data_IF_887083591692
#
_entry.id   IF_887083591692
#
_cell.length_a   1.000
_cell.length_b   1.000
_cell.length_c   1.000
_cell.angle_alpha   90.00
_cell.angle_beta   90.00
_cell.angle_gamma   90.00
#
_symmetry.space_group_name_H-M   'P 1'
#
loop_
_entity.id
_entity.type
_entity.pdbx_description
1 polymer ?
#
# COMPACT_ATOMS: atom_id res chain seq x y z
N UNK A 1 -4.10 -22.93 -94.14
CA UNK A 1 -3.32 -23.36 -92.65
C UNK A 1 -2.31 -22.44 -91.68
N UNK A 2 -2.52 -21.70 -90.88
CA UNK A 2 -2.88 -23.01 -89.35
C UNK A 2 -1.70 -23.41 -89.25
N UNK A 3 -0.80 -22.48 -87.70
CA UNK A 3 -1.30 -22.74 -86.61
C UNK A 3 -0.54 -21.88 -85.95
N UNK A 4 -1.07 -21.20 -85.54
CA UNK A 4 -0.75 -20.13 -83.88
C UNK A 4 -1.05 -21.26 -82.63
N UNK A 5 -0.16 -21.15 -81.81
CA UNK A 5 -0.04 -21.62 -80.33
C UNK A 5 0.77 -21.24 -79.44
N UNK A 6 1.14 -20.28 -78.68
CA UNK A 6 0.58 -20.02 -77.10
C UNK A 6 2.36 -20.30 -76.99
N UNK A 7 3.28 -19.16 -76.69
CA UNK A 7 3.86 -18.99 -74.83
C UNK A 7 3.09 -19.53 -73.71
N UNK A 8 3.50 -20.69 -73.32
CA UNK A 8 3.06 -21.65 -72.27
C UNK A 8 3.54 -20.62 -71.21
N UNK A 9 2.81 -19.75 -70.54
CA UNK A 9 3.55 -19.00 -69.14
C UNK A 9 3.07 -20.00 -67.98
N UNK A 10 3.76 -20.99 -67.35
CA UNK A 10 3.55 -21.88 -66.61
C UNK A 10 3.97 -20.91 -65.00
N UNK A 11 2.41 -20.07 -64.99
CA UNK A 11 2.96 -19.96 -63.43
C UNK A 11 1.84 -21.14 -62.33
N UNK A 12 3.06 -22.01 -61.87
CA UNK A 12 2.98 -22.74 -61.19
C UNK A 12 2.33 -21.92 -59.88
N UNK A 13 1.15 -21.74 -59.78
CA UNK A 13 0.24 -21.58 -59.06
C UNK A 13 0.68 -22.12 -57.27
N UNK A 14 0.94 -21.69 -56.53
CA UNK A 14 0.93 -21.68 -55.01
C UNK A 14 1.24 -22.91 -54.48
N UNK A 15 1.48 -23.91 -54.69
CA UNK A 15 1.69 -24.83 -53.32
C UNK A 15 1.70 -24.76 -52.33
N UNK A 16 0.77 -23.94 -51.53
CA UNK A 16 0.62 -23.89 -50.10
C UNK A 16 1.11 -25.60 -49.44
N UNK A 17 2.22 -25.79 -49.09
CA UNK A 17 2.13 -27.19 -48.60
C UNK A 17 1.32 -27.26 -47.15
N UNK A 18 0.29 -27.62 -47.56
CA UNK A 18 -1.15 -27.58 -46.11
C UNK A 18 -0.87 -28.30 -44.72
N UNK A 19 0.80 -28.77 -44.90
CA UNK A 19 1.22 -29.20 -43.60
C UNK A 19 2.12 -27.89 -42.74
N UNK A 20 2.32 -26.86 -43.57
CA UNK A 20 2.71 -25.53 -42.69
C UNK A 20 2.06 -24.69 -42.19
N UNK A 21 0.57 -24.64 -43.26
CA UNK A 21 -0.36 -23.68 -42.65
C UNK A 21 -1.17 -24.06 -41.29
N UNK A 22 -1.24 -25.68 -41.00
CA UNK A 22 -1.96 -25.62 -39.77
C UNK A 22 -0.84 -25.88 -38.66
N UNK A 23 1.02 -26.28 -39.06
CA UNK A 23 1.80 -25.72 -37.86
C UNK A 23 1.41 -24.27 -37.68
N UNK A 24 1.13 -23.49 -38.11
CA UNK A 24 1.37 -22.02 -37.64
C UNK A 24 0.54 -21.82 -36.88
N UNK A 25 -1.19 -22.41 -37.40
CA UNK A 25 -2.11 -22.06 -36.60
C UNK A 25 -2.37 -22.87 -35.62
N UNK A 26 -1.58 -23.59 -35.16
CA UNK A 26 -1.41 -24.91 -33.62
C UNK A 26 -0.50 -23.81 -32.93
N UNK A 27 1.21 -23.05 -33.68
CA UNK A 27 1.52 -22.30 -32.87
C UNK A 27 0.66 -20.90 -32.20
N UNK A 28 0.15 -20.37 -33.10
CA UNK A 28 -0.99 -18.95 -32.67
C UNK A 28 -1.19 -19.32 -31.90
N UNK A 29 -2.49 -20.32 -31.99
CA UNK A 29 -3.33 -21.33 -30.90
C UNK A 29 -2.98 -21.22 -29.69
N UNK A 30 -1.71 -22.13 -29.30
CA UNK A 30 -0.75 -22.52 -28.16
C UNK A 30 -0.44 -20.93 -28.02
N UNK A 31 0.32 -19.87 -28.17
CA UNK A 31 0.39 -18.42 -28.20
C UNK A 31 -0.75 -18.21 -27.75
N UNK A 32 -2.33 -18.03 -28.13
CA UNK A 32 -3.54 -17.66 -28.00
C UNK A 32 -3.85 -18.21 -26.73
N UNK A 33 -3.83 -19.42 -25.91
CA UNK A 33 -3.85 -20.14 -24.52
C UNK A 33 -2.96 -19.61 -23.72
N UNK A 34 -1.51 -19.23 -24.14
CA UNK A 34 -0.93 -18.87 -23.26
C UNK A 34 -1.43 -17.69 -22.85
N UNK A 35 -1.36 -16.81 -23.44
CA UNK A 35 -1.68 -15.44 -23.63
C UNK A 35 -2.80 -15.33 -22.49
N UNK A 36 -4.13 -16.27 -22.67
CA UNK A 36 -5.34 -16.09 -21.87
C UNK A 36 -5.03 -16.72 -20.90
N UNK A 37 -4.44 -17.51 -20.68
CA UNK A 37 -3.75 -18.24 -19.12
C UNK A 37 -2.90 -17.04 -18.40
N UNK A 38 -2.25 -16.26 -19.01
CA UNK A 38 -1.14 -15.14 -18.56
C UNK A 38 -2.10 -14.19 -17.93
N UNK A 39 -3.53 -13.38 -18.22
CA UNK A 39 -4.01 -12.54 -18.64
C UNK A 39 -5.21 -13.28 -16.94
N UNK A 40 -5.98 -14.24 -16.93
CA UNK A 40 -6.42 -15.10 -16.37
C UNK A 40 -5.88 -14.93 -14.59
N UNK A 41 -4.57 -15.61 -14.60
CA UNK A 41 -3.56 -15.42 -13.49
C UNK A 41 -3.00 -14.02 -12.50
N UNK A 42 -2.47 -12.58 -13.88
CA UNK A 42 -2.90 -11.15 -13.43
C UNK A 42 -4.05 -10.94 -13.12
N UNK A 43 -4.96 -11.43 -13.61
CA UNK A 43 -6.58 -10.74 -12.97
C UNK A 43 -7.00 -11.31 -11.55
N UNK A 44 -6.28 -12.61 -11.08
CA UNK A 44 -6.46 -13.20 -10.21
C UNK A 44 -5.39 -12.78 -8.74
N UNK A 45 -4.07 -12.81 -9.16
CA UNK A 45 -3.32 -11.63 -8.79
C UNK A 45 -3.76 -10.21 -8.04
N UNK A 46 -4.61 -9.94 -8.99
CA UNK A 46 -4.99 -7.90 -8.91
C UNK A 46 -6.05 -8.35 -8.37
N UNK A 47 -6.96 -9.61 -7.97
CA UNK A 47 -8.23 -9.86 -6.93
C UNK A 47 -7.70 -9.29 -5.69
N UNK A 48 -6.60 -10.50 -5.20
CA UNK A 48 -5.87 -10.84 -4.00
C UNK A 48 -5.18 -9.57 -3.66
N UNK A 49 -4.34 -8.97 -4.66
CA UNK A 49 -4.32 -6.98 -4.10
C UNK A 49 -5.23 -6.36 -3.98
N UNK A 50 -6.35 -5.88 -4.85
CA UNK A 50 -7.32 -5.14 -4.63
C UNK A 50 -8.12 -5.38 -3.15
N UNK A 51 -8.11 -6.94 -2.82
CA UNK A 51 -9.10 -7.38 -1.30
C UNK A 51 -7.78 -6.90 -0.03
N UNK A 52 -6.90 -6.93 -0.62
CA UNK A 52 -5.85 -6.99 0.69
C UNK A 52 -5.58 -5.53 0.88
N UNK A 53 -5.52 -4.26 0.00
CA UNK A 53 -5.54 -3.02 0.25
C UNK A 53 -7.02 -2.52 0.65
N UNK A 54 -8.02 -3.47 0.18
CA UNK A 54 -9.00 -2.82 0.76
C UNK A 54 -9.39 -2.95 1.98
N UNK A 55 -9.16 -4.63 2.78
CA UNK A 55 -8.53 -4.40 4.15
C UNK A 55 -7.71 -3.70 5.01
N UNK A 56 -6.75 -3.40 4.31
CA UNK A 56 -5.60 -2.17 4.94
C UNK A 56 -6.18 -1.34 5.20
N UNK A 57 -6.69 -0.42 3.99
CA UNK A 57 -7.59 0.35 4.43
C UNK A 57 -8.42 0.72 5.18
N UNK A 58 -9.42 -0.32 5.35
CA UNK A 58 -10.54 -0.36 6.72
C UNK A 58 -9.54 -0.62 7.47
N UNK A 59 -8.90 -1.40 8.32
CA UNK A 59 -8.03 -1.27 9.38
C UNK A 59 -7.37 -0.25 9.49
N UNK A 60 -6.90 0.77 8.77
CA UNK A 60 -6.57 2.23 9.15
C UNK A 60 -7.56 2.63 9.36
N UNK A 61 -9.00 3.03 8.81
CA UNK A 61 -9.57 3.96 9.31
C UNK A 61 -10.52 3.45 10.47
N UNK A 62 -10.47 2.20 10.83
CA UNK A 62 -11.15 1.56 11.35
C UNK A 62 -10.30 1.93 12.74
N UNK A 63 -9.02 2.00 13.00
CA UNK A 63 -8.01 2.85 14.17
C UNK A 63 -8.30 4.29 14.16
N UNK A 64 -8.06 4.91 12.98
CA UNK A 64 -7.80 6.18 13.23
C UNK A 64 -9.46 6.62 13.78
N UNK A 65 -10.19 6.38 13.83
CA UNK A 65 -11.38 6.27 14.63
C UNK A 65 -11.71 6.03 15.85
N UNK A 66 -10.92 4.71 16.07
CA UNK A 66 -10.35 3.97 17.68
C UNK A 66 -9.66 5.71 18.70
N UNK A 67 -8.82 6.02 17.34
CA UNK A 67 -8.16 7.10 18.43
C UNK A 67 -8.76 8.31 18.55
N UNK A 68 -8.97 8.62 17.50
CA UNK A 68 -10.33 10.10 17.80
C UNK A 68 -11.28 10.20 19.08
N UNK A 69 -11.76 8.46 18.96
CA UNK A 69 -12.51 8.33 20.02
C UNK A 69 -12.21 8.51 21.50
N UNK A 70 -10.92 8.09 21.74
CA UNK A 70 -9.72 8.07 22.57
C UNK A 70 -9.55 9.31 22.63
N UNK A 71 -9.11 10.14 22.21
CA UNK A 71 -8.77 11.93 21.72
C UNK A 71 -10.21 12.52 22.58
N UNK A 72 -11.53 12.06 22.14
CA UNK A 72 -12.35 12.53 23.37
C UNK A 72 -12.70 12.66 24.31
N UNK A 73 -12.58 10.73 24.83
CA UNK A 73 -12.15 10.75 26.01
C UNK A 73 -11.38 11.42 26.89
N UNK A 74 -10.00 11.54 26.44
CA UNK A 74 -9.33 11.94 27.09
C UNK A 74 -9.52 13.60 27.43
N UNK A 75 -10.11 14.48 26.25
CA UNK A 75 -10.44 15.64 26.46
C UNK A 75 -11.51 15.73 27.24
N UNK A 76 -12.56 15.05 27.51
CA UNK A 76 -13.84 15.20 28.18
C UNK A 76 -13.44 14.64 29.75
N UNK A 77 -12.19 13.72 30.15
CA UNK A 77 -11.70 13.27 31.39
C UNK A 77 -11.14 14.50 31.62
N UNK A 78 -10.18 15.31 31.38
CA UNK A 78 -9.27 16.35 31.45
C UNK A 78 -10.08 17.94 31.82
N UNK A 79 -11.25 18.21 31.47
CA UNK A 79 -12.32 19.15 31.61
C UNK A 79 -13.17 19.06 32.81
N UNK A 80 -13.59 17.63 32.96
CA UNK A 80 -14.16 17.10 34.29
C UNK A 80 -13.23 16.61 35.23
N UNK A 81 -12.03 17.05 35.42
CA UNK A 81 -10.91 16.62 36.08
C UNK A 81 -10.56 15.31 36.74
N UNK A 82 -11.05 14.26 35.79
CA UNK A 82 -10.59 13.34 36.51
C UNK A 82 -9.68 12.61 35.35
N UNK A 83 -9.31 11.32 36.08
CA UNK A 83 -7.95 10.65 35.56
C UNK A 83 -8.10 9.93 34.14
N UNK A 84 -6.80 10.36 33.31
CA UNK A 84 -6.64 10.21 32.18
C UNK A 84 -6.11 8.55 32.05
N UNK A 85 -5.44 7.92 32.79
CA UNK A 85 -4.42 6.93 33.12
C UNK A 85 -4.64 5.85 32.52
N UNK A 86 -6.01 5.90 32.41
CA UNK A 86 -6.86 4.38 31.62
C UNK A 86 -6.38 3.94 30.44
N UNK A 87 -6.26 5.33 29.59
CA UNK A 87 -6.47 5.96 27.85
C UNK A 87 -5.32 6.21 27.44
N UNK A 88 -4.12 6.71 28.24
CA UNK A 88 -2.65 7.23 28.05
C UNK A 88 -2.02 5.58 28.21
N UNK A 89 -0.75 5.74 26.96
CA UNK A 89 0.26 4.80 27.54
C UNK A 89 1.46 5.16 28.79
N UNK A 90 1.48 6.72 28.50
CA UNK A 90 2.12 7.17 29.19
C UNK A 90 1.94 8.95 29.26
N UNK A 91 2.03 9.47 30.61
CA UNK A 91 1.85 11.15 30.50
C UNK A 91 3.33 11.47 30.98
N UNK A 92 3.92 12.56 30.74
CA UNK A 92 5.50 13.13 31.20
C UNK A 92 4.86 14.48 31.41
N UNK A 93 4.87 15.20 32.44
CA UNK A 93 5.09 16.56 32.78
C UNK A 93 6.34 17.40 32.65
N UNK A 94 6.49 18.47 31.69
CA UNK A 94 7.92 19.04 31.45
C UNK A 94 7.82 20.25 31.19
N UNK A 95 7.76 21.42 32.77
CA UNK A 95 7.63 22.81 32.97
C UNK A 95 6.30 23.43 32.61
N UNK A 96 5.36 22.38 33.42
CA UNK A 96 3.96 22.99 33.41
C UNK A 96 3.13 22.13 32.57
N UNK A 97 3.72 21.61 31.25
CA UNK A 97 3.38 21.57 29.75
C UNK A 97 3.13 19.60 30.11
N UNK A 98 1.98 19.18 29.86
CA UNK A 98 1.59 17.67 30.01
C UNK A 98 1.46 17.10 28.82
N UNK A 99 2.69 16.06 28.64
CA UNK A 99 2.80 15.46 26.93
C UNK A 99 2.02 13.79 27.80
N UNK A 100 0.75 13.68 26.87
CA UNK A 100 0.26 12.21 27.12
C UNK A 100 0.29 11.49 25.61
N UNK A 101 0.64 10.15 25.41
CA UNK A 101 1.09 9.82 24.27
C UNK A 101 0.24 8.34 24.51
N UNK A 102 -0.52 7.58 23.24
CA UNK A 102 -1.04 6.27 23.67
C UNK A 102 -1.12 6.22 21.99
N UNK A 103 -1.09 4.33 21.85
CA UNK A 103 -1.16 4.09 21.02
C UNK A 103 -2.67 3.27 20.18
N UNK A 104 -2.89 2.86 19.19
CA UNK A 104 -4.07 2.12 18.79
C UNK A 104 -3.35 1.19 17.78
N UNK A 105 -3.72 -0.10 17.92
CA UNK A 105 -3.36 -1.12 16.55
C UNK A 105 -3.99 -1.17 15.68
N UNK A 106 -3.41 -0.89 14.71
CA UNK A 106 -3.93 -1.06 13.10
C UNK A 106 -4.03 -2.47 12.56
N UNK A 107 -2.94 -3.12 12.90
CA UNK A 107 -2.62 -4.63 12.70
C UNK A 107 -1.28 -5.08 13.31
N UNK A 108 -0.93 -6.39 12.82
CA UNK A 108 -0.41 -7.03 13.80
C UNK A 108 1.18 -6.83 13.49
N UNK A 109 1.40 -5.54 12.51
CA UNK A 109 3.08 -4.81 12.44
C UNK A 109 2.99 -3.38 12.30
N UNK A 110 1.40 -2.83 12.82
CA UNK A 110 1.43 -1.57 12.40
C UNK A 110 0.64 -0.77 13.58
N UNK A 111 0.88 0.19 13.99
CA UNK A 111 0.21 1.02 15.24
C UNK A 111 -0.09 2.28 15.10
N UNK A 112 -0.68 3.19 15.44
CA UNK A 112 -1.40 4.80 15.36
C UNK A 112 -0.72 5.21 16.67
N UNK A 113 0.64 5.93 16.68
CA UNK A 113 1.21 6.47 17.82
C UNK A 113 0.32 8.24 17.52
N UNK A 114 -0.35 8.48 18.45
CA UNK A 114 -0.98 9.46 18.90
C UNK A 114 -0.18 10.49 20.09
N UNK A 115 0.53 11.39 19.97
CA UNK A 115 0.89 12.42 21.02
C UNK A 115 0.15 13.85 21.23
N UNK A 116 -0.77 14.24 22.23
CA UNK A 116 -1.08 15.46 22.87
C UNK A 116 -0.24 16.35 23.68
N UNK A 117 -0.15 17.70 23.52
CA UNK A 117 -0.15 18.68 24.75
C UNK A 117 -0.91 19.39 25.17
N UNK A 118 -0.56 19.15 26.68
CA UNK A 118 -1.48 20.12 27.53
C UNK A 118 -0.91 21.19 28.10
N UNK A 119 -1.56 22.28 27.92
CA UNK A 119 -0.67 23.77 27.70
C UNK A 119 -1.55 24.38 29.08
N UNK A 120 -1.96 23.91 30.36
CA UNK A 120 -3.22 24.28 30.89
C UNK A 120 -4.37 23.59 30.46
N UNK A 121 -5.48 24.66 30.32
CA UNK A 121 -6.80 23.96 29.70
C UNK A 121 -6.05 24.05 27.76
N UNK A 122 -5.77 24.30 27.38
CA UNK A 122 -5.46 23.96 25.55
C UNK A 122 -4.48 22.49 25.20
N UNK A 123 -5.47 21.62 24.67
CA UNK A 123 -5.09 20.69 24.38
C UNK A 123 -4.69 20.50 22.76
N UNK A 124 -3.69 20.35 22.26
CA UNK A 124 -3.24 20.27 20.87
C UNK A 124 -2.44 18.92 20.25
N UNK A 125 -2.81 18.61 19.55
CA UNK A 125 -2.07 17.47 18.95
C UNK A 125 -0.32 17.90 18.30
N UNK A 126 0.33 16.87 18.98
CA UNK A 126 2.20 17.12 18.60
C UNK A 126 2.22 15.98 17.42
N UNK A 127 1.78 14.58 17.71
CA UNK A 127 1.78 13.56 16.44
C UNK A 127 0.52 12.68 16.59
N UNK A 128 0.37 12.86 15.07
CA UNK A 128 -0.20 11.54 14.51
C UNK A 128 0.05 10.80 13.46
N UNK A 129 0.58 9.48 13.79
CA UNK A 129 1.43 9.33 12.85
C UNK A 129 1.25 7.71 13.04
N UNK A 130 1.18 7.23 11.61
CA UNK A 130 1.52 5.07 11.57
C UNK A 130 2.74 5.22 11.82
N UNK A 131 3.19 4.13 12.75
CA UNK A 131 4.42 3.81 13.07
C UNK A 131 4.28 2.01 12.82
N UNK A 132 5.57 1.42 12.14
CA UNK A 132 5.33 -0.28 11.82
C UNK A 132 6.13 -0.57 13.38
N UNK A 133 5.75 -1.87 13.72
CA UNK A 133 6.32 -1.89 14.82
C UNK A 133 7.66 -2.46 14.60
N UNK A 134 7.87 -3.02 13.79
CA UNK A 134 9.04 -3.72 13.65
C UNK A 134 10.64 -2.49 13.57
N UNK A 135 10.03 -1.26 13.29
CA UNK A 135 10.55 0.17 13.37
C UNK A 135 10.84 0.87 14.14
N UNK A 136 11.08 0.81 15.45
CA UNK A 136 10.77 1.26 16.68
C UNK A 136 12.28 1.22 17.36
N UNK A 137 13.41 0.94 16.56
CA UNK A 137 14.41 1.06 17.28
C UNK A 137 15.70 2.05 16.37
N UNK A 138 15.46 2.88 15.53
CA UNK A 138 16.23 3.66 14.42
C UNK A 138 16.25 5.06 14.42
N UNK A 139 14.85 5.78 15.25
CA UNK A 139 14.82 6.89 15.23
C UNK A 139 15.16 7.61 16.59
N UNK A 140 15.45 6.90 17.56
CA UNK A 140 15.82 7.03 18.43
C UNK A 140 17.82 7.90 18.56
N UNK A 141 18.28 7.59 17.53
CA UNK A 141 19.69 7.78 17.14
C UNK A 141 19.90 8.14 16.03
N UNK A 142 19.66 8.62 15.73
CA UNK A 142 19.85 10.00 14.26
C UNK A 142 20.80 11.41 15.25
N UNK A 143 21.95 11.34 15.88
CA UNK A 143 22.78 12.12 16.15
C UNK A 143 22.82 13.27 14.75
N UNK A 144 21.89 14.11 14.50
CA UNK A 144 22.14 14.72 12.93
C UNK A 144 23.18 15.57 12.77
N UNK A 145 24.08 15.31 12.51
CA UNK A 145 25.66 15.81 12.40
C UNK A 145 25.63 17.73 12.86
N UNK A 146 26.18 17.91 13.81
CA UNK A 146 25.74 19.44 14.19
C UNK A 146 26.85 20.32 13.58
N UNK A 147 26.98 20.66 12.28
CA UNK A 147 28.20 21.13 11.50
C UNK A 147 29.19 22.42 11.78
N UNK A 148 29.65 22.12 12.55
CA UNK A 148 31.20 22.67 12.74
C UNK A 148 31.88 23.34 11.55
N UNK A 149 31.44 24.89 11.52
CA UNK A 149 31.82 25.54 10.24
C UNK A 149 33.34 25.89 10.84
N UNK A 150 34.20 24.87 9.96
CA UNK A 150 35.94 25.03 10.18
C UNK A 150 36.16 26.44 9.86
N UNK A 151 36.91 26.74 11.19
CA UNK A 151 37.83 28.65 11.13
C UNK A 151 38.26 28.90 9.38
#
# INVERSE_FOLDING_TARGET
MGVNNMKKSNSNEYGINIGSSTLIMIFALLCLVVFSLLAYKTALNEKNLALKVSNETKAYYEADYKATEIKNKIENNIANGKSIASFADYEKNINGISYIGYSVKIDENKKLVVELKRSGNDLKIVKWAEVNEASEDYNNKLDVWGGELGD
#
